data_IF_438044274483
#
_entry.id   IF_438044274483
#
_cell.length_a   1.000
_cell.length_b   1.000
_cell.length_c   1.000
_cell.angle_alpha   90.00
_cell.angle_beta   90.00
_cell.angle_gamma   90.00
#
_symmetry.space_group_name_H-M   'P 1'
#
loop_
_entity.id
_entity.type
_entity.pdbx_description
1 polymer ?
#
# COMPACT_ATOMS: atom_id res chain seq x y z
N UNK A 1 -27.54 11.11 -24.40
CA UNK A 1 -27.56 9.70 -25.12
C UNK A 1 -27.53 8.69 -24.13
N UNK A 2 -28.73 8.68 -24.29
CA UNK A 2 -28.50 7.28 -23.01
C UNK A 2 -27.99 5.76 -23.52
N UNK A 3 -26.84 5.32 -22.57
CA UNK A 3 -26.24 4.40 -22.76
C UNK A 3 -27.68 3.28 -22.78
N UNK A 4 -27.14 2.07 -23.91
CA UNK A 4 -27.70 0.97 -23.87
C UNK A 4 -27.56 0.25 -23.08
N UNK A 5 -28.80 -1.05 -22.71
CA UNK A 5 -28.76 -1.86 -21.19
C UNK A 5 -27.48 -2.76 -21.99
N UNK A 6 -26.37 -3.55 -20.89
CA UNK A 6 -25.30 -4.40 -21.20
C UNK A 6 -25.37 -5.56 -21.89
N UNK A 7 -25.17 -5.85 -22.79
CA UNK A 7 -26.15 -7.28 -23.18
C UNK A 7 -26.21 -8.79 -22.27
N UNK A 8 -25.42 -8.65 -21.92
CA UNK A 8 -25.19 -10.13 -20.57
C UNK A 8 -26.25 -9.34 -19.11
N UNK A 9 -27.03 -8.22 -19.51
CA UNK A 9 -27.79 -8.04 -18.11
C UNK A 9 -29.27 -7.74 -18.68
N UNK A 10 -30.27 -7.47 -17.78
CA UNK A 10 -31.51 -7.46 -18.29
C UNK A 10 -31.99 -6.26 -18.01
N UNK A 11 -32.44 -5.05 -18.54
CA UNK A 11 -33.02 -3.97 -18.33
C UNK A 11 -34.43 -3.80 -18.12
N UNK A 12 -35.00 -3.54 -16.83
CA UNK A 12 -36.41 -2.72 -17.25
C UNK A 12 -36.46 -1.11 -16.74
N UNK A 13 -37.47 -0.65 -17.49
CA UNK A 13 -37.98 0.75 -17.41
C UNK A 13 -38.85 0.88 -16.89
N UNK A 14 -39.39 1.39 -15.67
CA UNK A 14 -40.58 1.84 -15.07
C UNK A 14 -39.86 3.14 -13.79
N UNK A 15 -40.35 4.04 -14.33
CA UNK A 15 -39.97 4.96 -13.48
C UNK A 15 -38.78 5.25 -12.84
N UNK A 16 -37.57 4.64 -13.94
CA UNK A 16 -36.08 4.52 -13.46
C UNK A 16 -35.73 3.32 -13.31
N UNK A 17 -34.34 2.97 -14.71
CA UNK A 17 -33.76 1.53 -14.72
C UNK A 17 -33.59 0.84 -13.91
N UNK A 18 -33.92 -0.66 -13.96
CA UNK A 18 -33.53 -1.36 -12.84
C UNK A 18 -32.40 -2.45 -13.89
N UNK A 19 -31.55 -2.61 -13.69
CA UNK A 19 -30.45 -3.21 -14.58
C UNK A 19 -30.21 -4.52 -13.52
N UNK A 20 -30.69 -5.77 -14.18
CA UNK A 20 -30.07 -6.89 -13.79
C UNK A 20 -28.80 -7.75 -14.31
N UNK A 21 -27.91 -8.31 -13.53
CA UNK A 21 -27.01 -9.02 -13.67
C UNK A 21 -26.91 -10.08 -12.54
N UNK A 22 -27.98 -10.31 -12.21
CA UNK A 22 -27.58 -11.97 -11.14
C UNK A 22 -27.22 -13.04 -11.63
N UNK A 23 -25.88 -13.39 -11.28
CA UNK A 23 -25.52 -15.29 -11.62
C UNK A 23 -25.59 -15.27 -13.40
N UNK A 24 -24.30 -14.37 -13.43
CA UNK A 24 -23.66 -14.09 -15.07
C UNK A 24 -22.79 -14.11 -15.14
N UNK A 25 -21.51 -14.79 -14.29
CA UNK A 25 -20.32 -15.21 -13.91
C UNK A 25 -19.75 -13.72 -14.20
N UNK A 26 -20.04 -12.63 -14.29
CA UNK A 26 -19.39 -11.44 -14.36
C UNK A 26 -17.87 -11.34 -13.22
N UNK A 27 -16.64 -11.12 -13.82
CA UNK A 27 -15.40 -11.11 -12.84
C UNK A 27 -15.47 -9.37 -12.63
N UNK A 28 -16.00 -8.60 -13.43
CA UNK A 28 -15.74 -7.15 -13.38
C UNK A 28 -17.10 -6.28 -13.53
N UNK A 29 -17.24 -4.99 -13.32
CA UNK A 29 -18.61 -4.36 -13.40
C UNK A 29 -18.88 -4.34 -14.93
N UNK A 30 -20.15 -4.66 -15.59
CA UNK A 30 -20.30 -4.03 -17.02
C UNK A 30 -20.17 -2.48 -17.18
N UNK A 31 -19.46 -1.79 -18.58
CA UNK A 31 -19.01 -0.57 -18.69
C UNK A 31 -20.39 -0.31 -19.49
N UNK A 32 -20.31 1.13 -19.59
CA UNK A 32 -21.78 1.71 -19.72
C UNK A 32 -23.14 1.43 -19.35
N UNK A 33 -23.26 1.22 -18.10
CA UNK A 33 -24.24 1.73 -17.59
C UNK A 33 -25.26 2.37 -17.42
N UNK A 34 -26.62 2.31 -17.59
CA UNK A 34 -27.43 3.40 -18.08
C UNK A 34 -27.64 4.56 -17.52
N UNK A 35 -27.37 5.63 -17.08
CA UNK A 35 -27.20 7.21 -16.08
C UNK A 35 -28.48 7.22 -15.08
N UNK A 36 -29.48 6.70 -15.96
CA UNK A 36 -30.75 7.07 -15.24
C UNK A 36 -31.12 5.36 -14.20
N UNK A 37 -30.12 4.14 -13.91
CA UNK A 37 -29.95 3.02 -13.26
C UNK A 37 -30.41 3.88 -11.62
N UNK A 38 -31.70 3.16 -11.08
CA UNK A 38 -31.53 3.03 -9.60
C UNK A 38 -31.46 2.14 -8.76
N UNK A 39 -31.70 0.93 -9.42
CA UNK A 39 -31.46 -0.31 -8.78
C UNK A 39 -30.38 -1.16 -9.80
N UNK A 40 -28.96 -1.47 -9.46
CA UNK A 40 -28.20 -2.17 -9.68
C UNK A 40 -27.87 -3.83 -9.24
N UNK A 41 -28.03 -4.85 -9.80
CA UNK A 41 -28.44 -5.84 -9.01
C UNK A 41 -26.76 -6.69 -9.82
N UNK A 42 -25.94 -7.17 -9.22
CA UNK A 42 -24.85 -7.75 -9.37
C UNK A 42 -24.23 -8.74 -8.60
N UNK A 43 -25.65 -9.80 -7.73
CA UNK A 43 -24.95 -10.31 -7.01
C UNK A 43 -25.18 -11.81 -7.59
N UNK A 44 -24.29 -12.84 -6.76
CA UNK A 44 -23.96 -13.99 -7.34
C UNK A 44 -22.88 -14.39 -8.81
N UNK A 45 -22.10 -13.32 -8.42
CA UNK A 45 -21.36 -12.90 -9.61
C UNK A 45 -19.37 -13.48 -8.89
N UNK A 46 -18.58 -13.34 -9.86
CA UNK A 46 -16.85 -13.10 -9.50
C UNK A 46 -16.52 -12.28 -9.42
N UNK A 47 -16.68 -10.92 -8.66
CA UNK A 47 -16.55 -9.92 -9.47
C UNK A 47 -15.22 -9.71 -7.71
N UNK A 48 -14.11 -9.22 -8.19
CA UNK A 48 -12.68 -8.76 -7.15
C UNK A 48 -12.32 -7.99 -7.38
N UNK A 49 -12.71 -6.94 -8.49
CA UNK A 49 -12.70 -5.61 -8.14
C UNK A 49 -13.58 -4.52 -8.99
N UNK A 50 -13.58 -3.46 -8.26
CA UNK A 50 -13.86 -2.26 -8.62
C UNK A 50 -13.64 -1.03 -8.57
N UNK A 51 -13.73 -1.19 -9.93
CA UNK A 51 -12.97 0.44 -10.68
C UNK A 51 -13.42 1.59 -9.94
N UNK A 52 -12.66 2.40 -9.59
CA UNK A 52 -13.08 3.72 -8.84
C UNK A 52 -13.95 4.71 -9.38
N UNK A 53 -14.31 4.65 -10.98
CA UNK A 53 -15.07 5.14 -11.84
C UNK A 53 -16.56 4.38 -12.31
N UNK A 54 -16.54 3.20 -11.43
CA UNK A 54 -17.29 2.53 -11.69
C UNK A 54 -19.20 2.91 -11.56
N UNK A 55 -19.33 3.75 -10.73
CA UNK A 55 -20.86 4.33 -10.10
C UNK A 55 -20.79 5.48 -9.97
N UNK A 56 -19.59 6.54 -10.92
CA UNK A 56 -19.80 7.45 -10.72
C UNK A 56 -20.76 8.71 -11.29
N UNK A 57 -20.87 8.06 -12.82
CA UNK A 57 -22.30 8.68 -13.81
C UNK A 57 -23.69 7.98 -13.31
N UNK A 58 -23.93 7.30 -12.02
CA UNK A 58 -25.12 6.83 -11.66
C UNK A 58 -25.90 7.44 -10.47
N UNK A 59 -25.42 8.81 -10.68
CA UNK A 59 -26.49 9.67 -9.44
C UNK A 59 -28.00 9.10 -9.24
N UNK A 60 -28.67 8.62 -9.70
CA UNK A 60 -30.08 8.41 -9.79
C UNK A 60 -30.17 6.67 -8.69
N UNK A 61 -29.02 6.24 -8.63
CA UNK A 61 -28.91 4.93 -7.90
C UNK A 61 -29.01 4.86 -6.57
N UNK A 62 -30.29 4.02 -5.85
CA UNK A 62 -30.56 3.89 -4.79
C UNK A 62 -30.46 2.33 -3.91
N UNK A 63 -30.25 1.81 -4.91
CA UNK A 63 -30.19 0.27 -4.54
C UNK A 63 -29.24 -0.58 -5.74
N UNK A 64 -27.88 -1.06 -4.72
CA UNK A 64 -26.63 -1.72 -5.44
C UNK A 64 -26.54 -2.73 -4.13
N UNK A 65 -26.77 -3.86 -5.45
CA UNK A 65 -26.72 -5.31 -4.77
C UNK A 65 -25.29 -6.01 -5.43
N UNK A 66 -24.29 -6.46 -4.55
CA UNK A 66 -23.01 -6.38 -4.50
C UNK A 66 -22.70 -8.05 -3.97
N UNK A 67 -23.72 -8.38 -2.98
CA UNK A 67 -23.42 -9.49 -2.46
C UNK A 67 -23.16 -11.01 -3.20
N UNK A 68 -22.36 -11.63 -2.95
CA UNK A 68 -21.88 -13.06 -2.99
C UNK A 68 -21.34 -12.77 -4.56
N UNK A 69 -20.24 -11.96 -4.18
CA UNK A 69 -19.00 -12.23 -5.10
C UNK A 69 -17.33 -12.29 -4.03
N UNK A 70 -16.68 -11.71 -4.91
CA UNK A 70 -15.35 -12.44 -4.63
C UNK A 70 -14.35 -11.36 -4.52
N UNK A 71 -15.09 -10.09 -3.85
CA UNK A 71 -14.30 -8.79 -3.26
C UNK A 71 -13.61 -8.56 -2.17
N UNK A 72 -12.57 -8.84 -1.76
CA UNK A 72 -11.56 -8.56 -0.97
C UNK A 72 -11.61 -7.31 -0.33
N UNK A 73 -11.30 -5.96 -1.50
CA UNK A 73 -10.84 -4.77 -0.27
C UNK A 73 -12.40 -3.99 -1.87
N UNK A 74 -12.34 -2.67 -1.03
CA UNK A 74 -13.17 -1.12 -1.75
C UNK A 74 -12.42 -0.31 -1.21
N UNK A 75 -12.74 0.36 -2.55
CA UNK A 75 -11.89 2.06 -2.44
C UNK A 75 -12.71 2.90 -1.97
N UNK A 76 -12.31 4.18 -2.61
CA UNK A 76 -13.65 5.43 -2.37
C UNK A 76 -14.55 5.36 -3.72
N UNK A 77 -15.37 4.13 -4.29
CA UNK A 77 -15.74 4.15 -5.19
C UNK A 77 -17.51 4.24 -5.08
N UNK A 78 -17.27 4.29 -3.14
CA UNK A 78 -18.90 4.08 -2.55
C UNK A 78 -18.98 5.80 -2.44
N UNK A 79 -17.62 6.58 -2.33
CA UNK A 79 -18.03 8.13 -1.25
C UNK A 79 -19.16 9.33 -1.57
N UNK A 80 -19.52 8.62 -3.27
CA UNK A 80 -20.72 9.77 -3.55
C UNK A 80 -21.67 9.13 -3.67
N UNK A 81 -22.06 7.67 -3.53
CA UNK A 81 -23.29 7.03 -3.78
C UNK A 81 -24.26 7.31 -2.41
N UNK A 82 -25.12 8.06 -2.33
CA UNK A 82 -26.39 7.96 -1.58
C UNK A 82 -27.52 6.82 -1.62
N UNK A 83 -26.87 5.37 -1.88
CA UNK A 83 -27.53 4.50 -2.42
C UNK A 83 -27.68 3.33 -0.90
N UNK A 84 -28.60 2.60 -0.65
CA UNK A 84 -28.20 1.19 -0.22
C UNK A 84 -27.37 0.17 -0.45
N UNK A 85 -26.81 -0.20 -0.10
CA UNK A 85 -25.54 -1.25 -0.52
C UNK A 85 -25.52 -2.21 0.26
N UNK A 86 -25.69 -4.00 -0.81
CA UNK A 86 -25.53 -4.99 0.16
C UNK A 86 -24.09 -5.73 -0.31
N UNK A 87 -23.13 -5.82 0.50
CA UNK A 87 -22.25 -6.10 0.56
C UNK A 87 -21.75 -7.38 1.38
N UNK A 88 -23.12 -8.14 1.77
CA UNK A 88 -22.56 -9.43 2.55
C UNK A 88 -21.87 -10.88 1.20
N UNK A 89 -21.14 -11.57 2.12
CA UNK A 89 -21.18 -12.97 1.38
C UNK A 89 -20.14 -12.41 0.15
N UNK A 90 -18.81 -11.61 0.83
CA UNK A 90 -17.70 -11.49 -0.31
C UNK A 90 -16.44 -11.66 1.13
N UNK A 91 -15.53 -12.16 0.65
CA UNK A 91 -14.26 -12.49 1.58
C UNK A 91 -13.42 -11.13 1.59
N UNK A 92 -13.99 -10.20 2.62
CA UNK A 92 -13.61 -8.73 2.71
C UNK A 92 -12.30 -9.40 3.49
N UNK A 93 -11.15 -8.21 2.93
CA UNK A 93 -10.05 -8.00 3.65
C UNK A 93 -10.08 -6.98 4.83
N UNK A 94 -10.34 -6.87 5.95
CA UNK A 94 -10.29 -5.42 6.74
C UNK A 94 -9.14 -4.97 7.28
N UNK A 95 -8.64 -3.81 6.72
CA UNK A 95 -7.80 -2.63 7.00
C UNK A 95 -8.31 -1.69 6.75
N UNK A 96 -7.43 -0.51 6.29
CA UNK A 96 -7.43 1.18 6.80
C UNK A 96 -8.62 1.24 5.86
N UNK A 97 -8.24 1.07 4.52
CA UNK A 97 -8.82 1.28 3.85
C UNK A 97 -10.55 1.27 3.43
N UNK A 98 -10.94 -0.18 3.97
CA UNK A 98 -12.42 -0.61 4.22
C UNK A 98 -12.61 -0.30 5.35
N UNK A 99 -12.09 0.42 6.12
CA UNK A 99 -12.74 1.01 7.47
C UNK A 99 -13.06 2.34 7.23
N UNK A 100 -12.79 3.58 6.44
CA UNK A 100 -12.69 4.46 5.70
C UNK A 100 -14.05 4.39 5.16
N UNK A 101 -14.00 3.30 4.18
CA UNK A 101 -14.73 3.50 3.08
C UNK A 101 -16.19 3.46 4.09
N UNK A 102 -16.63 1.96 4.81
CA UNK A 102 -17.42 1.72 5.30
C UNK A 102 -18.08 2.90 6.73
N UNK A 103 -17.22 3.77 7.06
CA UNK A 103 -18.04 4.86 7.84
C UNK A 103 -19.08 5.61 7.05
N UNK A 104 -18.68 5.69 6.26
CA UNK A 104 -19.28 6.75 4.66
C UNK A 104 -20.39 5.82 3.90
N UNK A 105 -20.69 4.19 4.06
CA UNK A 105 -21.62 3.48 3.46
C UNK A 105 -23.02 3.82 4.45
N UNK A 106 -24.01 4.13 3.29
CA UNK A 106 -25.47 3.27 4.27
C UNK A 106 -25.32 1.85 3.69
N UNK A 107 -25.01 0.84 4.59
CA UNK A 107 -25.09 -0.62 4.52
C UNK A 107 -26.68 -0.84 4.83
N UNK A 108 -27.32 -1.58 3.95
CA UNK A 108 -28.77 -2.30 4.28
C UNK A 108 -28.66 -3.13 5.86
N UNK A 109 -29.65 -2.50 6.69
CA UNK A 109 -29.50 -3.14 8.16
C UNK A 109 -29.75 -4.42 7.91
N UNK A 110 -30.78 -5.41 6.83
CA UNK A 110 -31.01 -7.03 6.97
C UNK A 110 -29.42 -8.18 6.42
N UNK A 111 -28.30 -6.99 5.62
CA UNK A 111 -27.79 -8.01 5.47
C UNK A 111 -26.15 -7.34 6.17
N UNK A 112 -26.16 -6.44 7.05
CA UNK A 112 -24.96 -5.91 7.51
C UNK A 112 -24.24 -6.91 8.19
N UNK A 113 -24.58 -7.75 9.03
CA UNK A 113 -24.41 -8.78 10.42
C UNK A 113 -23.74 -9.59 9.25
N UNK A 114 -24.24 -9.81 7.90
CA UNK A 114 -23.35 -11.33 6.99
C UNK A 114 -22.29 -9.98 6.43
N UNK A 115 -21.83 -9.14 6.29
CA UNK A 115 -20.58 -9.01 6.01
C UNK A 115 -19.38 -9.20 7.37
N UNK A 116 -18.64 -9.92 7.31
CA UNK A 116 -17.90 -10.19 8.48
C UNK A 116 -16.23 -10.07 7.52
N UNK A 117 -15.35 -10.07 8.19
CA UNK A 117 -13.93 -9.69 8.17
C UNK A 117 -13.28 -11.16 7.68
N UNK A 118 -13.40 -11.80 6.28
CA UNK A 118 -12.37 -13.24 6.00
C UNK A 118 -10.85 -13.26 5.88
N UNK A 119 -10.53 -12.14 6.11
CA UNK A 119 -8.74 -11.78 6.39
C UNK A 119 -8.96 -9.99 7.40
N UNK A 120 -7.81 -10.32 7.80
CA UNK A 120 -7.78 -8.99 8.26
C UNK A 120 -6.25 -8.99 8.54
N UNK A 121 -5.86 -7.23 9.08
CA UNK A 121 -4.27 -6.81 9.58
C UNK A 121 -3.98 -7.26 10.81
N UNK A 122 -4.92 -7.17 11.54
CA UNK A 122 -5.17 -8.37 12.89
C UNK A 122 -6.10 -9.33 12.80
N UNK A 123 -5.45 -10.59 13.23
CA UNK A 123 -6.10 -12.18 13.57
C UNK A 123 -6.98 -12.04 14.43
N UNK A 124 -7.28 -10.90 15.58
CA UNK A 124 -8.34 -11.29 16.27
C UNK A 124 -9.60 -11.20 15.41
N UNK A 125 -9.80 -9.86 14.60
CA UNK A 125 -11.12 -9.75 14.11
C UNK A 125 -10.90 -10.40 12.56
N UNK A 126 -10.34 -11.69 12.55
CA UNK A 126 -11.15 -12.58 11.09
C UNK A 126 -12.18 -12.98 12.17
N UNK A 127 -13.50 -13.36 10.82
CA UNK A 127 -14.16 -13.87 10.76
C UNK A 127 -15.62 -13.64 11.77
N UNK A 128 -15.23 -11.99 12.40
CA UNK A 128 -16.14 -11.09 13.06
C UNK A 128 -16.66 -10.22 12.12
N UNK A 129 -18.05 -9.73 12.42
CA UNK A 129 -18.66 -8.96 11.81
C UNK A 129 -18.22 -7.78 11.74
N UNK A 130 -17.85 -6.57 10.58
CA UNK A 130 -17.87 -5.64 10.46
C UNK A 130 -18.02 -4.54 11.33
N UNK A 131 -19.60 -4.51 11.54
CA UNK A 131 -20.14 -3.90 12.48
C UNK A 131 -19.78 -3.97 13.89
N UNK A 132 -19.02 -5.02 14.64
CA UNK A 132 -18.68 -5.11 15.58
C UNK A 132 -16.92 -4.57 15.82
N UNK A 133 -16.48 -4.92 14.41
CA UNK A 133 -14.99 -4.21 14.39
C UNK A 133 -14.78 -2.77 14.49
N UNK A 134 -16.06 -2.48 13.82
CA UNK A 134 -16.42 -0.48 13.87
C UNK A 134 -16.22 -0.39 15.19
N UNK A 135 -17.34 -1.23 15.67
CA UNK A 135 -17.64 -0.60 17.16
C UNK A 135 -16.33 -1.74 18.34
N UNK A 136 -15.64 -2.03 18.12
CA UNK A 136 -14.42 -2.09 19.06
C UNK A 136 -13.49 -0.75 19.37
N UNK A 137 -13.52 -0.02 18.72
CA UNK A 137 -12.65 1.17 18.87
C UNK A 137 -11.43 0.93 18.20
N UNK A 138 -10.93 -0.20 17.28
CA UNK A 138 -10.05 -0.20 16.84
C UNK A 138 -9.69 1.03 15.55
N UNK A 139 -8.10 0.99 15.55
CA UNK A 139 -8.19 1.68 14.46
C UNK A 139 -7.04 1.52 13.43
N UNK A 140 -7.65 0.58 12.16
CA UNK A 140 -6.33 0.13 11.54
C UNK A 140 -5.49 0.79 10.76
N UNK A 141 -5.70 2.01 10.60
CA UNK A 141 -5.05 3.04 9.69
C UNK A 141 -3.95 3.39 10.89
N UNK A 142 -3.60 3.37 12.20
CA UNK A 142 -2.66 3.85 13.08
C UNK A 142 -1.91 2.71 12.88
N UNK A 143 -2.08 1.19 11.95
CA UNK A 143 -1.06 0.24 12.08
C UNK A 143 -0.16 0.84 11.17
N UNK A 144 -0.38 0.99 9.92
CA UNK A 144 0.60 1.27 8.78
C UNK A 144 1.45 2.25 8.91
N UNK A 145 0.74 3.40 9.95
CA UNK A 145 1.75 4.40 10.30
C UNK A 145 3.07 3.67 10.95
N UNK A 146 3.21 2.78 12.00
CA UNK A 146 3.43 2.45 13.06
C UNK A 146 4.64 1.36 12.01
N UNK A 147 4.64 0.35 11.21
CA UNK A 147 4.97 -0.19 10.55
C UNK A 147 6.38 0.25 9.66
N UNK A 148 5.87 1.78 9.35
CA UNK A 148 6.76 2.00 8.58
C UNK A 148 8.10 2.80 9.20
N UNK A 149 7.47 3.47 10.89
CA UNK A 149 8.58 4.28 11.49
C UNK A 149 9.29 2.77 11.96
N UNK A 150 9.19 2.26 11.84
CA UNK A 150 10.15 1.04 13.05
C UNK A 150 10.84 0.50 11.70
N UNK A 151 10.46 0.53 10.51
CA UNK A 151 11.21 -0.04 8.99
C UNK A 151 12.20 1.26 8.66
N UNK A 152 11.57 2.45 9.12
CA UNK A 152 12.55 3.15 8.55
C UNK A 152 13.75 3.48 9.99
N UNK A 153 13.27 3.38 11.00
CA UNK A 153 14.45 3.46 12.45
C UNK A 153 15.30 2.31 12.22
N UNK A 154 14.91 1.51 11.88
CA UNK A 154 16.12 -0.30 11.10
C UNK A 154 16.54 0.07 10.36
N UNK A 155 15.95 0.74 9.16
CA UNK A 155 17.11 1.31 8.13
C UNK A 155 17.91 2.23 8.57
N UNK A 156 17.71 3.03 9.36
CA UNK A 156 18.78 4.19 9.93
C UNK A 156 19.86 3.78 10.61
N UNK A 157 19.46 3.04 11.84
CA UNK A 157 20.49 2.14 12.42
C UNK A 157 21.54 1.54 11.80
N UNK A 158 20.92 0.59 10.63
CA UNK A 158 21.98 -0.46 9.28
C UNK A 158 22.75 0.89 8.84
N UNK A 159 21.98 1.48 8.36
CA UNK A 159 22.98 2.59 7.11
C UNK A 159 24.15 3.45 8.30
N UNK A 160 23.86 4.03 9.86
CA UNK A 160 24.65 4.49 10.63
C UNK A 160 25.79 3.70 11.02
N UNK A 161 25.11 2.24 11.36
CA UNK A 161 26.13 1.35 11.65
C UNK A 161 27.07 0.84 10.22
N UNK A 162 26.58 0.84 9.31
CA UNK A 162 27.80 0.99 7.59
C UNK A 162 28.23 1.84 7.53
N UNK A 163 28.27 3.26 8.03
CA UNK A 163 28.56 4.23 7.97
C UNK A 163 30.17 4.36 9.08
N UNK A 164 29.67 4.13 9.91
CA UNK A 164 30.81 4.57 10.97
C UNK A 164 31.70 3.06 10.45
N UNK A 165 31.21 2.04 10.27
CA UNK A 165 32.31 0.70 10.06
C UNK A 165 32.85 1.16 8.88
N UNK A 166 32.49 2.42 7.98
CA UNK A 166 33.37 2.80 6.90
C UNK A 166 34.05 3.59 7.57
N UNK A 167 34.15 4.59 7.92
CA UNK A 167 34.67 5.58 8.51
C UNK A 167 35.87 5.04 9.55
N UNK A 168 35.68 3.80 10.25
CA UNK A 168 37.01 3.17 11.29
C UNK A 168 37.66 2.24 10.14
N UNK A 169 37.44 2.07 8.80
CA UNK A 169 37.74 1.19 7.97
C UNK A 169 38.93 1.88 7.28
N UNK A 170 38.01 3.10 7.06
CA UNK A 170 38.99 4.29 6.22
C UNK A 170 40.36 4.88 7.32
N UNK A 171 39.94 5.28 8.41
CA UNK A 171 40.82 5.81 9.14
C UNK A 171 41.48 4.62 10.15
N UNK A 172 41.73 3.60 9.54
CA UNK A 172 42.85 2.14 9.89
C UNK A 172 43.65 2.26 8.81
N UNK A 173 43.21 2.10 7.69
CA UNK A 173 43.76 1.77 6.37
C UNK A 173 44.43 3.36 6.27
N UNK A 174 44.25 4.20 6.57
CA UNK A 174 45.27 5.94 6.12
C UNK A 174 46.17 5.94 7.50
N UNK A 175 45.65 5.70 7.96
CA UNK A 175 46.83 5.01 9.54
C UNK A 175 48.15 4.33 9.12
N UNK A 176 47.99 2.79 8.62
CA UNK A 176 48.62 1.81 8.40
C UNK A 176 49.30 2.48 7.02
N UNK A 177 48.79 3.57 6.07
CA UNK A 177 49.63 3.69 4.77
C UNK A 177 50.41 4.99 5.24
N UNK A 178 49.99 5.86 6.27
CA UNK A 178 50.91 7.18 7.08
C UNK A 178 52.21 5.91 7.61
N UNK A 179 51.92 5.07 8.02
CA UNK A 179 52.63 4.33 8.65
C UNK A 179 53.94 3.77 7.88
N UNK A 180 53.50 2.78 7.16
CA UNK A 180 54.20 2.26 5.55
C UNK A 180 54.93 3.64 5.24
N UNK A 181 54.61 4.63 4.77
CA UNK A 181 55.24 5.60 4.22
C UNK A 181 56.75 6.22 4.98
N UNK A 182 56.16 6.37 6.26
CA UNK A 182 57.32 6.84 7.34
C UNK A 182 58.46 5.96 7.27
N UNK A 183 57.99 4.49 7.79
CA UNK A 183 59.08 3.21 7.46
C UNK A 183 60.14 3.76 6.26
N UNK A 184 59.39 3.91 5.10
CA UNK A 184 60.43 3.95 3.68
C UNK A 184 60.92 5.27 3.87
N UNK A 185 60.71 6.05 4.33
CA UNK A 185 61.49 7.64 4.41
C UNK A 185 62.53 7.53 5.53
N UNK A 186 62.84 6.88 6.31
CA UNK A 186 63.53 6.25 7.10
C UNK A 186 64.41 5.33 6.85
N UNK A 187 64.24 4.66 5.70
CA UNK A 187 65.18 3.63 4.78
C UNK A 187 65.88 4.50 3.86
N UNK A 188 65.29 5.67 3.72
CA UNK A 188 66.35 6.37 2.47
C UNK A 188 67.22 6.65 3.41
N UNK A 189 68.61 6.88 2.57
CA UNK A 189 69.61 6.64 2.92
C UNK A 189 70.09 8.47 3.61
N UNK A 190 69.96 8.43 4.84
CA UNK A 190 70.81 9.88 5.52
C UNK A 190 71.91 10.58 4.69
N UNK A 191 71.48 11.72 3.94
CA UNK A 191 72.27 13.15 3.84
C UNK A 191 73.45 13.29 4.20
N UNK A 192 73.49 12.73 5.57
CA UNK A 192 74.41 13.01 6.59
C UNK A 192 75.90 12.32 6.36
N UNK A 193 75.60 11.64 5.12
CA UNK A 193 77.63 11.48 4.42
C UNK A 193 78.17 12.06 3.32
N UNK A 194 77.01 12.97 3.02
CA UNK A 194 77.62 13.93 1.85
C UNK A 194 78.63 14.96 2.19
N UNK A 195 78.26 15.28 3.48
CA UNK A 195 79.36 16.57 4.46
C UNK A 195 80.30 15.61 4.97
N UNK A 196 81.23 14.41 4.63
CA UNK A 196 82.33 14.36 5.30
C UNK A 196 83.32 14.28 4.47
N UNK A 197 83.15 14.16 3.08
CA UNK A 197 84.16 14.67 2.14
C UNK A 197 84.57 15.80 1.49
N UNK A 198 83.74 16.96 1.97
CA UNK A 198 84.41 17.97 2.02
C UNK A 198 85.33 18.74 2.77
N UNK A 199 86.05 18.04 3.66
CA UNK A 199 86.67 18.98 5.28
C UNK A 199 88.11 18.43 4.54
N UNK A 200 88.36 17.41 4.07
CA UNK A 200 89.57 16.69 3.81
C UNK A 200 90.54 17.39 2.27
N UNK A 201 89.77 18.05 1.61
CA UNK A 201 90.72 18.78 0.20
C UNK A 201 90.87 20.20 0.64
N UNK A 202 91.21 20.72 1.40
CA UNK A 202 92.14 21.99 1.45
C UNK A 202 93.18 22.22 2.24
N UNK A 203 93.98 21.82 2.28
CA UNK A 203 95.75 21.46 2.87
C UNK A 203 96.50 21.06 1.98
N UNK A 204 96.78 21.18 0.40
CA UNK A 204 97.76 21.34 -0.13
C UNK A 204 97.81 22.39 -1.40
N UNK A 205 99.02 23.28 -1.08
CA UNK A 205 99.75 24.36 -1.99
C UNK A 205 98.85 25.89 -2.18
#
# INVERSE_FOLDING_TARGET
MTHACPKICHCTDRNGVVVQCTSRNLESIPPNLPKDTVVLLLSSNRIRHIPKEAFTDLHRLRELDLSHNAIESVEDTFAKLHARIRLSQNPWHCECSLQEVLRELRLDPETVNEVSCYTSVQEEYVGQPVIQVLDSGINFCNFHHKTTDVAMFVAMFCWFSMVTAYIIYYIKHNQEDARRHMEYLKSLPSTSHISKDYDTASSVF
#
